data_IF_746874591397
#
_entry.id   IF_746874591397
#
_cell.length_a   1.000
_cell.length_b   1.000
_cell.length_c   1.000
_cell.angle_alpha   90.00
_cell.angle_beta   90.00
_cell.angle_gamma   90.00
#
_symmetry.space_group_name_H-M   'P 1'
#
loop_
_entity.id
_entity.type
_entity.pdbx_description
1 polymer ?
#
# COMPACT_ATOMS: atom_id res chain seq x y z
N UNK A 1 -43.41 9.45 -9.57
CA UNK A 1 -42.25 8.17 -9.66
C UNK A 1 -41.26 9.14 -8.42
N UNK A 2 -41.23 10.25 -8.60
CA UNK A 2 -39.94 11.27 -8.03
C UNK A 2 -40.46 11.34 -6.51
N UNK A 3 -41.61 11.31 -6.26
CA UNK A 3 -42.32 11.18 -4.58
C UNK A 3 -41.67 10.30 -4.18
N UNK A 4 -41.71 9.04 -4.38
CA UNK A 4 -41.36 7.46 -4.23
C UNK A 4 -39.80 7.62 -3.62
N UNK A 5 -39.14 7.94 -4.70
CA UNK A 5 -37.63 8.56 -4.53
C UNK A 5 -37.04 9.12 -3.42
N UNK A 6 -37.69 10.11 -3.12
CA UNK A 6 -37.34 11.09 -1.92
C UNK A 6 -38.20 10.50 -0.65
N UNK A 7 -39.01 9.37 -0.42
CA UNK A 7 -39.62 8.80 0.65
C UNK A 7 -38.47 7.77 1.01
N UNK A 8 -38.00 7.32 0.25
CA UNK A 8 -37.24 6.20 -0.11
C UNK A 8 -35.98 6.53 1.08
N UNK A 9 -35.20 8.08 0.22
CA UNK A 9 -34.18 8.34 0.50
C UNK A 9 -33.98 8.99 1.82
N UNK A 10 -35.36 9.65 2.22
CA UNK A 10 -35.34 10.08 3.72
C UNK A 10 -35.09 8.92 4.73
N UNK A 11 -36.16 8.06 3.91
CA UNK A 11 -35.77 6.83 4.99
C UNK A 11 -34.20 6.27 5.34
N UNK A 12 -33.89 6.32 4.39
CA UNK A 12 -32.47 5.80 4.39
C UNK A 12 -31.86 6.85 4.88
N UNK A 13 -31.85 7.74 5.02
CA UNK A 13 -31.18 8.91 5.65
C UNK A 13 -31.52 9.11 7.47
N UNK A 14 -32.94 8.85 7.99
CA UNK A 14 -33.44 8.30 9.14
C UNK A 14 -32.53 7.19 9.94
N UNK A 15 -32.69 5.98 8.71
CA UNK A 15 -31.72 4.46 9.19
C UNK A 15 -30.20 4.96 9.49
N UNK A 16 -29.57 5.92 9.19
CA UNK A 16 -28.08 6.56 9.32
C UNK A 16 -28.23 7.16 10.24
N UNK A 17 -28.82 7.95 10.65
CA UNK A 17 -29.15 8.48 11.86
C UNK A 17 -29.08 8.08 12.96
N UNK A 18 -29.75 6.39 13.29
CA UNK A 18 -29.98 5.44 14.18
C UNK A 18 -29.02 4.75 14.03
N UNK A 19 -27.99 4.34 13.14
CA UNK A 19 -26.90 4.24 13.69
C UNK A 19 -25.96 4.29 14.39
N UNK A 20 -25.71 5.57 15.19
CA UNK A 20 -25.18 5.19 16.36
C UNK A 20 -26.02 5.08 17.60
N UNK A 21 -27.14 5.02 17.66
CA UNK A 21 -27.69 4.06 18.71
C UNK A 21 -27.19 2.72 18.62
N UNK A 22 -27.31 2.13 17.62
CA UNK A 22 -26.90 0.78 17.51
C UNK A 22 -25.27 0.45 18.26
N UNK A 23 -24.43 1.35 18.22
CA UNK A 23 -23.13 0.92 18.59
C UNK A 23 -22.79 1.35 20.00
N UNK A 24 -23.60 1.12 20.83
CA UNK A 24 -23.33 1.66 22.27
C UNK A 24 -22.82 2.83 22.48
N UNK A 25 -22.15 3.43 24.05
CA UNK A 25 -21.95 4.63 24.29
C UNK A 25 -20.99 5.23 23.26
N UNK A 26 -21.48 6.46 23.02
CA UNK A 26 -20.42 7.54 21.99
C UNK A 26 -18.88 7.22 22.34
N UNK A 27 -18.33 6.85 21.36
CA UNK A 27 -17.01 6.29 21.32
C UNK A 27 -16.11 7.69 21.97
N UNK A 28 -15.09 7.53 22.88
CA UNK A 28 -14.51 8.79 22.91
C UNK A 28 -13.96 9.64 21.88
N UNK A 29 -13.95 11.07 22.10
CA UNK A 29 -13.86 11.89 21.19
C UNK A 29 -11.98 11.94 20.85
N UNK A 30 -11.65 12.66 19.73
CA UNK A 30 -10.05 12.68 19.79
C UNK A 30 -9.71 13.51 20.90
N UNK A 31 -8.56 13.81 20.70
CA UNK A 31 -7.36 13.99 21.87
C UNK A 31 -6.46 14.77 21.05
N UNK A 32 -5.91 15.99 22.00
CA UNK A 32 -4.51 16.60 20.99
C UNK A 32 -3.73 15.95 21.51
N UNK A 33 -2.37 16.33 20.50
CA UNK A 33 -1.02 15.48 20.61
C UNK A 33 -0.79 15.88 21.99
N UNK A 34 -1.01 16.59 22.99
CA UNK A 34 -0.73 16.65 24.18
C UNK A 34 -0.92 15.88 25.30
N UNK A 35 -1.90 14.75 25.00
CA UNK A 35 -2.40 13.82 25.54
C UNK A 35 -1.81 12.17 24.93
N UNK A 36 -1.45 11.94 24.22
CA UNK A 36 -0.52 10.82 23.02
C UNK A 36 0.75 11.01 23.67
N UNK A 37 1.30 9.65 23.58
CA UNK A 37 2.93 9.56 23.63
C UNK A 37 3.62 9.76 22.87
N UNK A 38 4.87 10.38 22.47
CA UNK A 38 5.12 11.30 21.18
C UNK A 38 5.44 10.33 20.12
N UNK A 39 5.53 8.97 20.65
CA UNK A 39 5.65 8.12 19.33
C UNK A 39 4.38 8.43 17.88
N UNK A 40 3.65 8.75 18.79
CA UNK A 40 2.00 8.71 17.58
C UNK A 40 2.03 10.32 16.95
N UNK A 41 3.05 11.42 17.37
CA UNK A 41 2.92 12.25 16.96
C UNK A 41 3.42 12.55 15.47
N UNK A 42 2.79 13.62 14.57
CA UNK A 42 2.84 13.58 13.48
C UNK A 42 3.50 15.21 13.34
N UNK A 43 3.83 14.96 12.78
CA UNK A 43 4.65 16.78 12.03
C UNK A 43 3.54 17.57 11.70
N UNK A 44 3.15 18.65 12.35
CA UNK A 44 2.18 20.05 12.24
C UNK A 44 1.21 19.51 12.39
N UNK A 45 0.75 18.05 12.65
CA UNK A 45 -0.79 17.72 13.40
C UNK A 45 -1.03 17.77 14.79
N UNK A 46 -1.67 18.72 15.60
CA UNK A 46 -1.32 19.18 16.67
C UNK A 46 -2.98 17.89 17.44
N UNK A 47 -3.93 17.86 16.75
CA UNK A 47 -5.11 17.21 17.18
C UNK A 47 -5.68 16.43 16.16
N UNK A 48 -6.94 15.85 16.40
CA UNK A 48 -7.46 14.91 16.03
C UNK A 48 -6.98 13.48 16.23
N UNK A 49 -6.39 13.21 17.43
CA UNK A 49 -5.29 11.79 17.69
C UNK A 49 -6.70 10.70 18.34
N UNK A 50 -6.78 9.14 18.42
CA UNK A 50 -8.01 8.54 19.17
C UNK A 50 -6.65 8.35 20.71
N UNK A 51 -7.49 8.68 21.68
CA UNK A 51 -6.83 8.03 23.07
C UNK A 51 -6.41 6.33 22.95
N UNK A 52 -5.47 6.59 23.75
CA UNK A 52 -4.65 5.21 23.58
C UNK A 52 -5.30 4.03 24.95
N UNK A 53 -5.15 2.75 24.95
CA UNK A 53 -5.41 2.04 25.49
C UNK A 53 -7.00 1.35 25.64
N UNK A 54 -7.54 1.53 24.59
CA UNK A 54 -8.93 1.42 24.81
C UNK A 54 -9.63 -0.24 24.13
N UNK A 55 -10.73 -0.64 24.41
CA UNK A 55 -11.19 -1.44 23.56
C UNK A 55 -10.72 -1.51 22.43
N UNK A 56 -10.10 -2.85 21.92
CA UNK A 56 -10.35 -3.48 20.18
C UNK A 56 -11.88 -2.86 19.79
N UNK A 57 -12.96 -3.54 20.00
CA UNK A 57 -14.25 -2.67 19.76
C UNK A 57 -14.27 -1.32 19.72
N UNK A 58 -13.78 -0.29 20.30
CA UNK A 58 -13.93 1.04 20.15
C UNK A 58 -12.52 1.31 18.76
N UNK A 59 -11.40 0.51 18.72
CA UNK A 59 -10.39 1.26 17.40
C UNK A 59 -11.45 0.79 16.03
N UNK A 60 -11.99 -0.55 16.21
CA UNK A 60 -12.93 -0.79 15.18
C UNK A 60 -14.08 -0.08 14.52
N UNK A 61 -14.50 0.95 15.64
CA UNK A 61 -15.79 1.40 15.34
C UNK A 61 -15.54 2.88 14.88
N UNK A 62 -14.27 3.27 15.21
CA UNK A 62 -13.61 4.78 15.11
C UNK A 62 -13.69 4.21 13.28
N UNK A 63 -13.82 3.28 12.30
CA UNK A 63 -13.87 3.28 10.99
C UNK A 63 -14.55 4.22 10.59
N UNK A 64 -16.03 5.15 11.39
CA UNK A 64 -16.79 5.48 10.70
C UNK A 64 -17.07 7.10 11.61
N UNK A 65 -15.40 7.33 11.86
CA UNK A 65 -15.16 8.44 13.06
C UNK A 65 -14.36 9.35 12.73
N UNK A 66 -14.65 11.00 12.51
CA UNK A 66 -13.60 11.54 12.40
C UNK A 66 -12.79 11.69 13.22
N UNK A 67 -11.60 10.90 12.60
CA UNK A 67 -9.84 11.51 12.99
C UNK A 67 -8.69 11.43 12.37
N UNK A 68 -7.61 12.01 12.53
CA UNK A 68 -6.26 12.22 12.02
C UNK A 68 -5.71 11.10 11.09
N UNK A 69 -6.36 9.72 11.24
CA UNK A 69 -6.17 8.88 10.67
C UNK A 69 -6.78 8.16 9.42
N UNK A 70 -8.26 8.74 9.21
CA UNK A 70 -9.45 8.52 8.86
C UNK A 70 -9.56 8.33 7.42
N UNK A 71 -8.92 9.25 7.14
CA UNK A 71 -9.03 9.37 5.26
C UNK A 71 -7.57 8.35 4.99
N UNK A 72 -6.56 7.95 5.72
CA UNK A 72 -5.61 7.46 5.25
C UNK A 72 -6.34 5.93 5.54
N UNK A 73 -7.33 5.56 6.43
CA UNK A 73 -7.91 4.25 6.35
C UNK A 73 -8.58 3.93 5.22
N UNK A 74 -9.22 4.99 4.49
CA UNK A 74 -10.59 4.92 3.60
C UNK A 74 -10.07 4.83 2.22
N UNK A 75 -8.98 5.65 2.09
CA UNK A 75 -8.21 5.60 0.71
C UNK A 75 -7.64 4.06 0.42
N UNK A 76 -7.22 3.55 1.62
CA UNK A 76 -6.97 2.07 1.29
C UNK A 76 -7.42 0.84 1.51
N UNK A 77 -9.00 1.35 2.57
CA UNK A 77 -9.65 0.33 2.51
C UNK A 77 -10.86 0.26 0.96
N UNK A 78 -10.85 1.13 0.64
CA UNK A 78 -11.78 1.37 -0.74
C UNK A 78 -11.16 1.28 -1.73
N UNK A 79 -10.41 0.85 -1.56
CA UNK A 79 -8.95 0.49 -2.63
C UNK A 79 -8.73 -0.91 -3.09
N UNK A 80 -8.54 -1.42 -1.86
CA UNK A 80 -8.82 -2.94 -1.57
C UNK A 80 -10.08 -3.67 -1.87
N UNK A 81 -11.05 -3.16 -1.62
CA UNK A 81 -12.36 -3.13 -1.98
C UNK A 81 -13.01 -3.30 -3.45
N UNK A 82 -12.28 -2.36 -4.32
CA UNK A 82 -12.42 -1.96 -5.38
C UNK A 82 -11.59 -3.07 -6.30
N UNK A 83 -10.40 -3.54 -5.76
CA UNK A 83 -9.29 -4.63 -6.44
C UNK A 83 -9.87 -5.76 -6.01
N UNK A 84 -10.47 -5.97 -4.74
CA UNK A 84 -11.13 -7.70 -4.59
C UNK A 84 -12.19 -7.75 -5.39
N UNK A 85 -13.29 -6.84 -5.93
CA UNK A 85 -14.03 -6.92 -6.59
C UNK A 85 -13.36 -6.73 -8.14
N UNK A 86 -12.40 -6.39 -8.74
CA UNK A 86 -12.09 -6.55 -9.92
C UNK A 86 -11.34 -8.12 -9.72
N UNK A 87 -10.90 -8.40 -8.65
CA UNK A 87 -10.56 -9.68 -8.69
C UNK A 87 -11.69 -10.93 -8.97
N UNK A 88 -12.49 -10.49 -8.43
CA UNK A 88 -13.88 -11.45 -8.48
C UNK A 88 -14.73 -11.57 -9.91
N UNK A 89 -14.17 -10.55 -10.64
CA UNK A 89 -14.55 -10.33 -11.92
C UNK A 89 -13.92 -10.82 -13.11
N UNK A 90 -12.41 -11.07 -12.42
CA UNK A 90 -11.29 -11.72 -13.81
C UNK A 90 -11.58 -13.07 -13.04
N UNK A 91 -11.75 -13.57 -11.89
CA UNK A 91 -12.05 -15.07 -11.60
C UNK A 91 -12.94 -15.59 -12.58
N UNK A 92 -14.19 -14.57 -13.37
CA UNK A 92 -15.46 -15.22 -14.02
C UNK A 92 -14.25 -15.72 -15.33
N UNK A 93 -13.26 -15.32 -15.79
CA UNK A 93 -13.28 -15.16 -17.43
C UNK A 93 -11.70 -15.70 -17.18
N UNK A 94 -10.98 -15.79 -16.41
CA UNK A 94 -9.28 -16.21 -16.22
C UNK A 94 -8.93 -17.38 -15.05
N UNK A 95 -8.56 -18.93 -15.65
CA UNK A 95 -8.37 -19.58 -15.16
C UNK A 95 -7.05 -19.43 -13.99
N UNK A 96 -6.87 -18.76 -13.23
CA UNK A 96 -5.96 -18.74 -12.28
C UNK A 96 -5.56 -20.28 -11.60
N UNK A 97 -6.04 -21.31 -11.58
CA UNK A 97 -5.80 -22.78 -11.02
C UNK A 97 -4.62 -23.38 -11.95
N UNK A 98 -5.11 -23.53 -13.36
CA UNK A 98 -4.65 -24.20 -14.22
C UNK A 98 -3.25 -23.12 -15.65
N UNK A 99 -3.95 -22.20 -15.98
CA UNK A 99 -3.51 -21.08 -16.67
C UNK A 99 -2.21 -20.70 -16.04
N UNK A 100 -0.80 -21.32 -16.56
CA UNK A 100 0.30 -20.90 -15.91
C UNK A 100 0.71 -19.38 -16.19
N UNK A 101 0.02 -18.52 -17.60
CA UNK A 101 0.32 -17.37 -17.34
C UNK A 101 -0.43 -16.75 -16.83
N UNK A 102 -1.43 -16.98 -16.18
CA UNK A 102 -2.69 -16.16 -14.68
C UNK A 102 -1.95 -16.43 -13.69
N UNK A 103 -0.85 -17.14 -12.96
CA UNK A 103 0.30 -17.14 -12.01
C UNK A 103 0.53 -15.72 -11.68
N UNK A 104 1.57 -15.01 -12.50
CA UNK A 104 1.74 -13.82 -12.01
C UNK A 104 0.96 -12.48 -12.05
N UNK A 105 -0.48 -12.89 -12.45
CA UNK A 105 -1.14 -11.88 -12.14
C UNK A 105 -2.15 -11.94 -10.94
N UNK A 106 -2.06 -13.33 -10.70
CA UNK A 106 -3.19 -13.39 -9.66
C UNK A 106 -1.94 -12.93 -8.28
N UNK A 107 -0.48 -12.99 -8.33
CA UNK A 107 0.76 -13.08 -7.38
C UNK A 107 0.57 -11.17 -7.10
N UNK A 108 0.36 -10.63 -8.35
CA UNK A 108 -0.02 -8.68 -8.30
C UNK A 108 -1.24 -8.92 -8.09
N UNK A 109 -2.38 -9.42 -8.05
CA UNK A 109 -3.63 -8.93 -7.78
C UNK A 109 -3.70 -9.32 -5.88
N UNK A 110 -3.19 -9.91 -5.96
CA UNK A 110 -3.01 -10.75 -4.25
C UNK A 110 -1.92 -9.83 -3.16
N UNK A 111 -1.05 -9.13 -3.72
CA UNK A 111 0.26 -8.48 -2.99
C UNK A 111 -1.07 -7.08 -3.43
N UNK A 112 -1.42 -6.60 -3.99
CA UNK A 112 -2.14 -5.31 -4.42
C UNK A 112 -3.21 -5.32 -3.11
N UNK A 113 -3.89 -6.39 -3.10
CA UNK A 113 -5.08 -6.38 -2.26
C UNK A 113 -4.42 -6.64 -0.71
N UNK A 114 -3.33 -7.27 -0.60
CA UNK A 114 -2.70 -7.26 0.95
C UNK A 114 -1.84 -6.08 1.23
N UNK A 115 -1.61 -5.40 0.90
CA UNK A 115 -0.62 -4.21 0.99
C UNK A 115 -1.62 -3.08 1.38
N UNK A 116 -2.68 -2.59 0.73
CA UNK A 116 -3.82 -2.31 0.97
C UNK A 116 -4.43 -2.41 2.16
N UNK A 117 -5.08 -3.64 2.82
CA UNK A 117 -5.68 -4.24 3.78
C UNK A 117 -4.71 -4.08 4.51
N UNK A 118 -3.19 -4.12 4.93
CA UNK A 118 -2.35 -3.98 5.90
C UNK A 118 -2.02 -2.84 6.13
N UNK A 119 -1.97 -1.52 5.12
CA UNK A 119 -2.01 -0.23 5.48
C UNK A 119 -3.20 0.16 5.92
N UNK A 120 -4.87 -0.02 5.61
CA UNK A 120 -5.76 0.62 6.17
C UNK A 120 -5.93 -0.43 7.40
N UNK A 121 -5.63 -1.90 8.03
CA UNK A 121 -5.29 -1.77 9.58
C UNK A 121 -4.02 -1.17 10.27
N UNK A 122 -2.77 -0.97 9.97
CA UNK A 122 -2.20 -0.21 10.61
C UNK A 122 -2.46 0.77 10.73
N UNK A 123 -3.46 2.25 9.88
CA UNK A 123 -3.72 3.43 10.10
C UNK A 123 -5.11 3.49 11.23
N UNK A 124 -6.04 1.97 10.88
CA UNK A 124 -7.13 1.86 12.11
C UNK A 124 -6.83 1.60 13.74
N UNK A 125 -5.61 0.54 13.64
CA UNK A 125 -5.05 -0.09 14.51
C UNK A 125 -4.19 0.64 15.55
N UNK A 126 -3.15 1.09 14.91
CA UNK A 126 -1.90 1.74 15.32
C UNK A 126 -1.97 2.43 16.76
N UNK A 127 -3.17 3.35 16.92
CA UNK A 127 -3.59 4.29 18.38
C UNK A 127 -3.52 3.31 19.54
N UNK A 128 -3.53 1.74 19.54
CA UNK A 128 -4.47 1.21 20.28
C UNK A 128 -2.68 1.48 21.74
N UNK A 129 -1.85 0.87 21.43
CA UNK A 129 -0.47 1.28 22.65
C UNK A 129 0.35 1.26 21.68
N UNK A 130 1.92 1.57 22.15
CA UNK A 130 2.95 2.04 21.65
C UNK A 130 3.36 0.74 20.68
N UNK A 131 3.41 -0.68 21.47
CA UNK A 131 3.83 -1.64 20.77
C UNK A 131 2.80 -1.51 19.70
N UNK A 132 1.60 -2.00 19.90
CA UNK A 132 0.94 -1.81 18.67
C UNK A 132 1.05 -1.06 17.45
N UNK A 133 1.44 0.04 17.86
CA UNK A 133 2.16 1.11 17.04
C UNK A 133 2.67 0.82 15.74
N UNK A 134 4.34 0.44 16.20
CA UNK A 134 5.15 -0.59 15.76
C UNK A 134 4.91 -1.16 15.20
N UNK A 135 4.03 -2.52 15.66
CA UNK A 135 3.54 -4.09 14.93
C UNK A 135 3.16 -3.78 13.90
N UNK A 136 2.06 -2.84 13.81
CA UNK A 136 0.92 -2.84 12.84
C UNK A 136 1.50 -1.69 11.55
N UNK A 137 2.55 -1.15 11.60
CA UNK A 137 3.55 -0.15 10.76
C UNK A 137 4.71 -1.02 10.83
N UNK A 138 4.70 -2.41 10.68
CA UNK A 138 5.61 -2.94 10.29
C UNK A 138 5.35 -4.05 9.56
N UNK A 139 3.75 -4.71 9.63
CA UNK A 139 2.74 -5.23 8.87
C UNK A 139 2.65 -4.40 7.48
N UNK A 140 2.49 -2.94 7.49
CA UNK A 140 2.42 -2.45 6.42
C UNK A 140 3.62 -2.65 5.80
N UNK A 141 4.37 -2.00 6.12
CA UNK A 141 6.22 -2.48 5.66
C UNK A 141 6.53 -3.63 4.85
N UNK A 142 5.70 -4.72 5.68
CA UNK A 142 5.84 -6.52 5.14
C UNK A 142 4.76 -6.41 3.78
N UNK A 143 3.75 -5.43 4.16
CA UNK A 143 2.72 -5.53 2.83
C UNK A 143 3.16 -4.62 1.51
N UNK A 144 3.45 -3.50 1.87
CA UNK A 144 4.37 -2.80 0.75
C UNK A 144 5.52 -3.67 -0.23
N UNK A 145 6.50 -4.36 0.58
CA UNK A 145 7.60 -5.21 0.36
C UNK A 145 6.72 -6.19 -0.41
N UNK A 146 6.04 -6.61 -0.28
CA UNK A 146 4.86 -8.08 -1.42
C UNK A 146 4.59 -7.42 -2.73
N UNK A 147 3.87 -5.91 -2.24
CA UNK A 147 3.68 -5.37 -3.14
C UNK A 147 4.59 -5.15 -4.53
N UNK A 148 5.76 -4.71 -3.43
CA UNK A 148 7.17 -4.13 -4.26
C UNK A 148 7.23 -5.21 -5.43
N UNK A 149 7.70 -6.67 -4.93
CA UNK A 149 7.85 -7.83 -5.86
C UNK A 149 6.98 -7.95 -6.65
N UNK A 150 5.42 -8.15 -6.08
CA UNK A 150 4.48 -8.34 -7.36
C UNK A 150 4.45 -7.36 -8.44
N UNK A 151 4.52 -6.36 -8.22
CA UNK A 151 5.08 -5.13 -9.26
C UNK A 151 6.11 -5.40 -10.22
N UNK A 152 7.20 -5.86 -9.64
CA UNK A 152 8.24 -6.07 -10.46
C UNK A 152 8.16 -7.30 -10.90
N UNK A 153 7.21 -8.71 -10.61
CA UNK A 153 7.06 -9.59 -11.14
C UNK A 153 6.13 -9.27 -12.68
N UNK A 154 5.14 -8.44 -11.95
CA UNK A 154 3.93 -8.39 -13.13
C UNK A 154 4.69 -7.00 -14.59
N UNK A 155 5.48 -6.40 -14.54
CA UNK A 155 6.26 -6.01 -15.42
C UNK A 155 7.45 -6.60 -15.63
N UNK A 156 8.08 -7.51 -15.08
CA UNK A 156 9.33 -8.41 -15.58
C UNK A 156 8.59 -9.67 -16.91
N UNK A 157 6.86 -9.83 -16.62
CA UNK A 157 6.38 -11.24 -16.75
C UNK A 157 5.70 -10.12 -18.25
N UNK A 158 4.58 -9.43 -18.24
CA UNK A 158 3.91 -9.13 -19.41
C UNK A 158 4.58 -7.55 -19.97
N UNK A 159 5.16 -6.36 -18.86
CA UNK A 159 5.13 -5.74 -19.84
C UNK A 159 6.68 -5.55 -20.55
N UNK A 160 7.48 -6.47 -20.29
CA UNK A 160 9.31 -6.38 -20.87
C UNK A 160 9.34 -6.66 -22.27
N UNK A 161 9.74 -5.57 -22.73
CA UNK A 161 10.06 -5.82 -24.38
C UNK A 161 11.43 -6.78 -24.45
N UNK A 162 11.69 -7.45 -25.13
CA UNK A 162 12.55 -8.62 -25.75
C UNK A 162 14.11 -7.88 -26.03
N UNK A 163 13.93 -6.78 -26.11
CA UNK A 163 15.72 -6.50 -26.14
C UNK A 163 15.98 -5.80 -24.53
N UNK A 164 15.14 -5.57 -23.52
CA UNK A 164 15.25 -5.36 -22.33
C UNK A 164 15.46 -6.85 -21.36
N UNK A 165 14.37 -7.79 -21.66
CA UNK A 165 14.72 -8.70 -21.41
C UNK A 165 15.87 -9.54 -21.59
N UNK A 166 16.45 -9.70 -22.38
CA UNK A 166 17.80 -9.90 -22.71
C UNK A 166 18.86 -9.65 -21.66
N UNK A 167 18.94 -8.11 -21.50
CA UNK A 167 19.81 -7.35 -20.68
C UNK A 167 19.79 -8.24 -19.29
N UNK A 168 18.75 -7.59 -18.62
CA UNK A 168 18.27 -7.69 -17.15
C UNK A 168 18.06 -9.02 -16.68
N UNK A 169 17.35 -10.62 -17.65
CA UNK A 169 16.63 -11.64 -17.14
C UNK A 169 17.30 -12.50 -16.16
N UNK A 170 18.94 -12.26 -16.11
CA UNK A 170 19.46 -13.21 -15.29
C UNK A 170 19.64 -12.49 -13.44
N UNK A 171 19.29 -10.89 -13.48
CA UNK A 171 19.22 -10.58 -11.97
C UNK A 171 17.63 -10.02 -11.62
N UNK A 172 17.20 -9.89 -12.54
CA UNK A 172 16.20 -8.70 -12.14
C UNK A 172 15.08 -9.06 -11.05
N UNK A 173 14.25 -10.16 -11.34
CA UNK A 173 13.78 -10.67 -10.09
C UNK A 173 14.39 -10.96 -8.68
N UNK A 174 15.48 -11.98 -9.21
CA UNK A 174 16.29 -12.01 -6.89
C UNK A 174 16.37 -10.61 -7.05
N UNK A 175 16.82 -9.61 -7.71
CA UNK A 175 17.22 -8.57 -7.72
C UNK A 175 16.39 -7.35 -7.08
N UNK A 176 14.88 -7.85 -7.11
CA UNK A 176 13.76 -6.85 -7.26
C UNK A 176 12.81 -7.41 -5.68
N UNK A 177 13.32 -9.17 -5.28
CA UNK A 177 13.02 -9.95 -4.03
C UNK A 177 14.07 -9.16 -3.36
N UNK A 178 15.32 -8.77 -3.43
CA UNK A 178 16.53 -8.47 -2.54
C UNK A 178 16.10 -7.30 -2.10
N UNK A 179 16.00 -6.42 -2.77
CA UNK A 179 15.25 -4.91 -2.90
C UNK A 179 14.07 -4.95 -2.62
N UNK A 180 13.11 -5.50 -2.22
CA UNK A 180 12.09 -5.40 -1.55
C UNK A 180 11.94 -5.54 -0.08
N UNK A 181 12.44 -6.73 0.36
CA UNK A 181 12.76 -7.26 1.80
C UNK A 181 13.84 -6.10 2.48
N UNK A 182 14.64 -5.24 1.34
CA UNK A 182 15.86 -4.48 2.16
C UNK A 182 14.73 -3.20 2.39
N UNK A 183 13.90 -2.69 1.51
CA UNK A 183 12.51 -1.85 1.90
C UNK A 183 12.09 -2.10 3.12
N UNK A 184 11.30 -3.46 3.33
CA UNK A 184 10.85 -3.61 4.17
C UNK A 184 11.58 -3.35 5.78
N UNK A 185 13.00 -4.20 5.62
CA UNK A 185 13.89 -4.47 6.49
C UNK A 185 13.98 -2.61 6.81
N UNK A 186 14.50 -2.03 5.98
CA UNK A 186 15.10 -0.68 6.03
C UNK A 186 14.18 0.30 6.96
N UNK A 187 12.45 0.06 6.87
CA UNK A 187 11.33 0.94 6.56
C UNK A 187 11.33 0.40 8.65
N UNK A 188 11.48 -0.94 8.92
CA UNK A 188 10.98 -1.54 9.93
C UNK A 188 12.58 -0.79 11.06
N UNK A 189 13.77 -0.50 10.38
CA UNK A 189 14.69 -0.25 11.57
C UNK A 189 14.58 0.91 11.55
N UNK A 190 14.41 1.75 10.40
CA UNK A 190 13.98 3.10 10.61
C UNK A 190 13.25 3.86 11.47
N UNK A 191 12.04 3.04 11.28
CA UNK A 191 11.05 3.45 12.60
C UNK A 191 11.09 3.11 14.01
N UNK A 192 11.63 1.99 14.04
CA UNK A 192 12.12 1.75 15.50
C UNK A 192 13.37 2.21 15.93
N UNK A 193 14.34 2.51 15.09
CA UNK A 193 15.75 3.40 15.87
C UNK A 193 15.93 5.06 15.89
N UNK A 194 14.92 5.70 14.70
CA UNK A 194 14.65 6.87 14.54
C UNK A 194 13.38 7.55 14.17
N UNK A 195 12.44 7.16 14.86
CA UNK A 195 11.07 8.18 14.77
C UNK A 195 10.88 7.98 16.42
N UNK A 196 10.68 9.59 16.52
CA UNK A 196 9.96 10.82 16.13
C UNK A 196 10.83 11.62 15.49
N UNK A 197 12.46 11.12 15.58
CA UNK A 197 13.26 12.46 15.36
C UNK A 197 13.96 12.03 13.40
N UNK A 198 13.39 12.60 12.91
CA UNK A 198 13.63 12.24 11.42
C UNK A 198 15.14 12.40 11.26
N UNK A 199 16.19 12.15 11.62
CA UNK A 199 17.51 11.90 11.06
C UNK A 199 17.47 11.98 9.57
N UNK A 200 18.71 12.07 8.83
CA UNK A 200 18.77 11.80 7.84
C UNK A 200 18.82 10.37 7.27
N UNK A 201 20.22 9.96 8.15
CA UNK A 201 19.89 8.40 7.96
C UNK A 201 18.68 7.22 8.08
N UNK A 202 17.50 8.16 8.64
CA UNK A 202 16.34 7.19 9.20
C UNK A 202 15.97 7.41 7.59
N UNK A 203 16.03 8.37 7.03
CA UNK A 203 15.19 8.54 5.65
C UNK A 203 15.85 7.89 4.94
N UNK A 204 17.56 7.91 4.93
CA UNK A 204 18.13 7.25 3.56
C UNK A 204 17.69 5.70 3.59
N UNK A 205 17.54 4.83 5.26
CA UNK A 205 17.70 4.05 5.50
C UNK A 205 15.98 3.30 4.66
N UNK A 206 15.32 4.08 5.02
CA UNK A 206 13.29 3.74 4.60
C UNK A 206 13.56 4.08 2.96
N UNK A 207 14.21 5.16 2.38
CA UNK A 207 13.84 5.95 1.47
C UNK A 207 14.34 5.00 0.14
N UNK A 208 15.87 4.68 0.18
CA UNK A 208 16.90 4.68 -0.33
C UNK A 208 16.46 2.94 -1.23
N UNK A 209 16.37 1.93 -0.49
CA UNK A 209 16.35 0.39 -0.81
C UNK A 209 14.97 0.87 -1.77
N UNK A 210 14.30 1.43 -1.11
CA UNK A 210 12.35 1.71 -2.25
C UNK A 210 12.58 2.41 -3.36
N UNK A 211 13.45 3.22 -3.79
CA UNK A 211 14.08 4.06 -4.57
C UNK A 211 14.85 3.22 -5.48
N UNK A 212 15.52 2.44 -5.02
CA UNK A 212 16.48 1.55 -6.29
C UNK A 212 15.96 0.65 -6.73
N UNK A 213 14.55 0.10 -5.85
CA UNK A 213 13.89 -1.29 -6.13
C UNK A 213 12.69 -0.13 -7.12
N UNK A 214 12.57 0.68 -7.39
CA UNK A 214 11.24 0.85 -8.16
C UNK A 214 12.08 1.21 -9.93
N UNK A 215 13.62 2.30 -9.32
CA UNK A 215 14.09 2.01 -10.58
C UNK A 215 14.00 0.70 -11.32
N UNK A 216 14.49 -0.28 -10.75
CA UNK A 216 14.55 -1.18 -11.41
C UNK A 216 13.67 -1.85 -11.74
N UNK A 217 12.06 -2.05 -10.81
CA UNK A 217 10.80 -2.40 -11.48
C UNK A 217 9.59 -1.94 -12.46
N UNK A 218 10.54 -0.56 -12.30
CA UNK A 218 9.76 0.43 -13.20
C UNK A 218 10.49 -0.05 -14.70
N UNK A 219 11.83 -0.10 -14.89
CA UNK A 219 12.40 0.16 -15.98
C UNK A 219 12.14 -0.66 -17.49
N UNK A 220 11.35 -1.99 -17.18
CA UNK A 220 10.99 -2.65 -18.32
C UNK A 220 9.69 -1.40 -19.11
N UNK A 221 8.83 -0.90 -18.26
CA UNK A 221 8.08 -0.32 -18.63
C UNK A 221 8.26 1.03 -19.31
N UNK A 222 9.58 1.91 -18.80
CA UNK A 222 10.00 2.98 -19.36
C UNK A 222 10.96 2.85 -20.75
N UNK A 223 11.21 1.48 -20.63
CA UNK A 223 11.83 1.13 -21.74
C UNK A 223 10.77 1.17 -22.70
N UNK A 224 9.51 0.17 -22.37
CA UNK A 224 8.75 -0.29 -23.50
C UNK A 224 7.71 1.40 -24.02
N UNK A 225 7.65 2.37 -23.17
CA UNK A 225 7.14 3.35 -23.33
C UNK A 225 8.18 4.49 -24.22
N UNK A 226 9.11 4.39 -24.17
CA UNK A 226 10.61 4.75 -24.83
C UNK A 226 10.59 4.08 -26.37
N UNK A 227 10.19 2.77 -26.29
CA UNK A 227 10.49 1.85 -27.44
C UNK A 227 9.34 1.88 -28.36
N UNK A 228 7.95 2.17 -28.23
CA UNK A 228 6.72 1.78 -28.57
C UNK A 228 6.65 2.23 -29.96
N UNK A 229 6.74 1.26 -31.08
CA UNK A 229 6.36 2.04 -32.44
C UNK A 229 4.70 2.09 -32.83
N UNK A 230 4.14 1.58 -32.17
CA UNK A 230 2.27 0.90 -32.48
C UNK A 230 1.69 1.38 -31.34
N UNK A 231 0.22 2.05 -31.83
CA UNK A 231 -0.32 2.13 -30.08
C UNK A 231 -0.95 1.38 -29.91
N UNK A 232 -0.74 0.78 -28.03
CA UNK A 232 -1.00 0.28 -27.23
C UNK A 232 -2.06 1.16 -26.15
N UNK A 233 -3.27 0.25 -25.77
CA UNK A 233 -3.54 0.84 -24.77
C UNK A 233 -3.36 0.74 -23.19
N UNK A 234 -1.99 -0.55 -22.79
CA UNK A 234 -1.45 -0.31 -21.94
C UNK A 234 -0.73 0.85 -21.42
N UNK A 235 -0.24 1.31 -22.37
CA UNK A 235 0.83 2.13 -22.16
C UNK A 235 0.32 3.61 -21.92
N UNK A 236 -0.91 4.08 -21.93
CA UNK A 236 -1.53 5.03 -21.25
C UNK A 236 -1.96 4.90 -19.92
N UNK A 237 -1.84 3.82 -19.33
CA UNK A 237 -2.03 3.24 -17.77
C UNK A 237 -0.77 3.42 -17.23
N UNK A 238 0.30 2.63 -18.31
CA UNK A 238 1.78 2.51 -17.42
C UNK A 238 2.20 3.93 -17.47
N UNK A 239 1.96 4.81 -18.40
CA UNK A 239 2.31 6.19 -18.17
C UNK A 239 1.57 7.42 -16.91
N UNK A 240 0.44 6.74 -16.66
CA UNK A 240 -0.29 7.14 -15.80
C UNK A 240 0.04 6.65 -14.40
N UNK A 241 0.65 5.44 -14.19
CA UNK A 241 1.13 5.03 -13.35
C UNK A 241 2.28 5.79 -12.91
N UNK A 242 3.67 5.56 -13.96
CA UNK A 242 4.23 6.40 -13.48
C UNK A 242 4.57 7.53 -12.98
N UNK A 243 3.80 8.86 -13.57
CA UNK A 243 3.22 10.15 -13.21
C UNK A 243 2.58 9.76 -12.12
N UNK A 244 1.89 8.67 -10.90
CA UNK A 244 1.41 8.94 -9.97
C UNK A 244 2.29 8.34 -8.75
N UNK A 245 2.88 7.24 -9.42
CA UNK A 245 4.42 7.16 -8.19
C UNK A 245 5.25 8.02 -7.91
N UNK A 246 5.16 9.03 -9.16
CA UNK A 246 6.39 10.19 -8.87
C UNK A 246 5.66 11.30 -7.88
N UNK A 247 4.41 11.69 -8.12
CA UNK A 247 3.53 12.42 -7.15
C UNK A 247 3.21 12.05 -6.00
N UNK A 248 3.58 10.23 -5.89
CA UNK A 248 3.26 9.82 -4.57
C UNK A 248 4.40 10.35 -3.76
N UNK A 249 5.64 10.22 -4.25
CA UNK A 249 6.86 9.76 -3.78
C UNK A 249 6.92 11.37 -3.34
N UNK A 250 6.55 12.54 -3.65
CA UNK A 250 6.59 13.89 -3.61
C UNK A 250 6.51 13.87 -2.58
N UNK A 251 4.65 13.56 -1.89
CA UNK A 251 3.85 14.24 -1.23
C UNK A 251 4.87 12.91 -0.16
N UNK A 252 5.30 11.45 -0.21
CA UNK A 252 5.59 11.11 0.92
C UNK A 252 6.42 11.61 1.68
N UNK A 253 7.93 11.81 0.99
CA UNK A 253 9.33 12.49 1.29
C UNK A 253 8.74 13.90 1.79
N UNK A 254 7.41 14.66 1.80
CA UNK A 254 7.52 16.02 2.03
C UNK A 254 6.25 16.52 2.49
N UNK A 255 6.04 17.14 3.52
CA UNK A 255 5.11 17.39 4.25
C UNK A 255 4.53 18.19 4.48
N UNK A 256 4.03 18.43 2.38
CA UNK A 256 3.53 19.82 2.26
C UNK A 256 1.62 18.87 1.75
N UNK A 257 0.42 19.61 2.28
CA UNK A 257 0.74 21.25 2.45
C UNK A 257 0.30 21.68 4.09
N UNK A 258 0.85 20.55 4.69
CA UNK A 258 0.67 21.01 6.55
C UNK A 258 1.77 21.60 6.95
N UNK A 259 2.81 21.49 6.74
CA UNK A 259 3.98 22.32 7.00
C UNK A 259 3.41 23.94 6.45
N UNK A 260 2.56 24.25 5.58
CA UNK A 260 2.41 25.62 5.10
C UNK A 260 1.58 25.86 6.09
N UNK A 261 0.30 24.88 6.88
CA UNK A 261 -0.61 25.27 6.86
C UNK A 261 -0.49 24.46 8.98
N UNK A 262 0.60 24.61 9.60
CA UNK A 262 0.11 23.71 11.05
C UNK A 262 -0.66 23.79 11.59
N UNK A 263 -1.37 23.02 12.19
CA UNK A 263 -2.47 23.08 13.33
C UNK A 263 -3.92 22.92 12.05
N UNK A 264 -3.95 23.08 10.80
CA UNK A 264 -5.11 23.40 10.13
C UNK A 264 -5.30 22.22 9.48
N UNK A 265 -4.26 21.09 9.61
CA UNK A 265 -4.67 19.66 8.39
C UNK A 265 -4.81 18.89 9.20
N UNK A 266 -5.41 18.67 10.55
CA UNK A 266 -5.63 17.45 11.57
C UNK A 266 -6.64 16.48 10.81
N UNK A 267 -7.42 16.78 9.94
CA UNK A 267 -8.28 15.59 9.68
C UNK A 267 -8.08 15.56 8.01
N UNK A 268 -7.65 16.94 7.53
CA UNK A 268 -8.14 16.67 5.70
C UNK A 268 -7.03 17.45 5.64
N UNK A 269 -6.36 17.33 4.03
CA UNK A 269 -5.02 17.70 3.76
C UNK A 269 -3.94 17.36 4.01
N UNK A 270 -3.85 16.26 4.72
CA UNK A 270 -1.97 15.60 5.39
C UNK A 270 -1.47 15.35 3.90
N UNK A 271 0.09 15.42 3.55
CA UNK A 271 0.52 14.60 2.62
C UNK A 271 0.80 13.14 2.47
N UNK A 272 0.86 12.58 3.47
CA UNK A 272 0.68 11.32 3.74
C UNK A 272 -0.81 10.89 3.09
N UNK A 273 -2.45 11.35 3.43
CA UNK A 273 -3.37 10.66 2.51
C UNK A 273 -3.11 11.65 0.86
N UNK A 274 -2.07 12.54 0.54
CA UNK A 274 -2.33 12.87 -0.40
C UNK A 274 -1.42 11.66 -0.98
N UNK A 275 -0.69 11.23 -0.45
CA UNK A 275 0.45 10.41 -0.63
C UNK A 275 -0.50 8.76 -1.24
N UNK A 276 -1.26 8.56 -0.41
CA UNK A 276 -2.29 6.94 0.20
C UNK A 276 -3.01 7.47 -1.48
N UNK A 277 -3.53 8.44 -1.83
CA UNK A 277 -4.57 8.73 -3.00
C UNK A 277 -4.00 8.49 -3.88
N UNK A 278 -2.31 9.41 -4.77
CA UNK A 278 -1.49 8.98 -5.73
C UNK A 278 -1.29 7.80 -5.88
N UNK A 279 -0.95 6.76 -4.53
CA UNK A 279 -0.24 5.55 -4.73
C UNK A 279 -1.38 4.22 -4.70
N UNK A 280 -2.60 4.57 -4.78
CA UNK A 280 -3.98 4.13 -5.03
C UNK A 280 -4.09 3.95 -6.02
N UNK A 281 -4.32 5.72 -6.99
CA UNK A 281 -4.30 5.33 -8.76
C UNK A 281 -3.14 4.88 -9.05
N UNK A 282 -1.86 4.53 -8.97
CA UNK A 282 -0.84 4.09 -9.34
C UNK A 282 -1.14 2.77 -9.88
N UNK A 283 -1.20 2.14 -8.12
CA UNK A 283 -2.01 0.57 -8.30
C UNK A 283 -3.16 0.51 -9.08
N UNK A 284 -4.52 1.06 -9.52
CA UNK A 284 -5.47 1.20 -10.17
C UNK A 284 -5.02 1.20 -12.06
N UNK A 285 -3.83 2.08 -12.22
CA UNK A 285 -3.64 2.15 -12.57
C UNK A 285 -2.49 0.92 -14.01
N UNK A 286 -1.42 0.42 -12.37
CA UNK A 286 -0.73 -0.71 -12.88
C UNK A 286 -1.81 -1.88 -12.98
N UNK A 287 -2.86 -1.80 -12.08
CA UNK A 287 -3.48 -3.50 -12.62
C UNK A 287 -4.25 -3.25 -14.10
N UNK A 288 -4.68 -2.13 -14.72
CA UNK A 288 -5.41 -2.08 -15.58
C UNK A 288 -4.61 -2.64 -17.11
N UNK A 289 -3.25 -1.65 -16.67
CA UNK A 289 -1.81 -1.82 -17.35
C UNK A 289 -1.75 -3.66 -17.95
N UNK A 290 -1.58 -4.15 -16.79
CA UNK A 290 -1.04 -5.50 -16.48
C UNK A 290 -2.17 -6.66 -17.02
N UNK A 291 -3.51 -6.18 -16.83
CA UNK A 291 -4.82 -7.28 -17.28
C UNK A 291 -4.71 -7.13 -18.98
N UNK A 292 -4.24 -5.48 -19.39
CA UNK A 292 -4.27 -5.43 -20.89
C UNK A 292 -3.38 -6.46 -20.96
N UNK A 293 -2.19 -5.85 -21.09
CA UNK A 293 -1.03 -7.03 -21.09
C UNK A 293 -0.76 -8.53 -21.23
N UNK A 294 -1.80 -8.91 -19.95
CA UNK A 294 -1.50 -10.40 -19.51
C UNK A 294 -2.98 -10.86 -21.00
N UNK A 295 -3.60 -10.07 -21.52
CA UNK A 295 -4.50 -10.47 -22.72
C UNK A 295 -4.09 -10.39 -24.16
N UNK A 296 -3.05 -9.54 -24.22
CA UNK A 296 -2.79 -8.57 -25.16
C UNK A 296 -1.63 -9.33 -25.66
N UNK A 297 -0.66 -9.75 -24.78
CA UNK A 297 1.11 -10.53 -25.20
C UNK A 297 1.44 -11.97 -24.83
N UNK A 298 0.65 -12.66 -24.83
CA UNK A 298 0.97 -14.10 -24.24
C UNK A 298 1.98 -14.47 -24.86
N UNK A 299 1.96 -14.43 -26.80
CA UNK A 299 3.19 -15.37 -27.26
C UNK A 299 4.47 -14.67 -26.81
N UNK A 300 4.32 -13.18 -26.38
CA UNK A 300 5.91 -12.67 -25.65
C UNK A 300 6.19 -13.23 -24.66
N UNK A 301 5.47 -13.38 -24.12
CA UNK A 301 5.53 -14.32 -22.59
C UNK A 301 6.33 -15.71 -22.90
N UNK A 302 4.98 -16.71 -23.57
CA UNK A 302 5.48 -17.77 -24.14
C UNK A 302 7.57 -17.96 -24.98
N UNK A 303 7.56 -16.71 -25.64
CA UNK A 303 8.68 -17.00 -26.06
C UNK A 303 9.63 -16.20 -24.93
N UNK A 304 9.66 -15.93 -24.04
CA UNK A 304 10.87 -14.93 -23.43
C UNK A 304 10.85 -15.48 -22.16
N UNK A 305 9.85 -16.42 -21.21
CA UNK A 305 9.79 -17.04 -20.18
C UNK A 305 9.65 -18.06 -19.56
N UNK A 306 9.86 -19.25 -21.00
CA UNK A 306 9.67 -20.18 -20.83
C UNK A 306 9.33 -20.93 -19.49
N UNK A 307 10.36 -21.92 -19.20
CA UNK A 307 10.12 -22.38 -17.55
C UNK A 307 10.60 -21.68 -16.08
N UNK A 308 10.26 -20.73 -16.43
CA UNK A 308 10.76 -19.45 -15.08
C UNK A 308 9.66 -19.74 -14.11
N UNK A 309 8.47 -20.29 -14.36
CA UNK A 309 7.16 -20.29 -13.75
C UNK A 309 7.42 -20.42 -11.70
N UNK A 310 8.54 -21.89 -12.18
CA UNK A 310 8.74 -22.17 -10.42
C UNK A 310 9.83 -20.81 -9.84
N UNK A 311 10.87 -20.13 -10.56
CA UNK A 311 11.92 -19.63 -9.64
C UNK A 311 10.73 -18.05 -9.46
N UNK A 312 9.95 -18.06 -9.63
CA UNK A 312 9.36 -16.35 -9.37
C UNK A 312 8.46 -16.65 -8.17
N UNK A 313 7.48 -18.03 -7.91
CA UNK A 313 7.02 -17.86 -6.54
C UNK A 313 7.82 -18.64 -5.48
N UNK A 314 8.73 -19.16 -5.83
CA UNK A 314 10.14 -19.16 -4.86
C UNK A 314 10.74 -18.21 -4.30
N UNK A 315 10.20 -17.11 -5.40
CA UNK A 315 11.46 -15.62 -4.86
C UNK A 315 10.01 -15.27 -4.23
N UNK A 316 8.53 -14.66 -4.22
CA UNK A 316 7.65 -14.05 -3.73
C UNK A 316 7.99 -15.19 -2.49
N UNK A 317 7.51 -16.23 -1.96
CA UNK A 317 7.50 -16.87 -0.21
C UNK A 317 8.90 -16.42 0.04
N UNK A 318 9.83 -16.49 -0.75
CA UNK A 318 11.50 -16.20 0.04
C UNK A 318 10.81 -14.72 0.80
N UNK A 319 10.43 -13.89 -0.20
CA UNK A 319 10.37 -12.42 0.12
C UNK A 319 9.09 -11.67 1.30
N UNK A 320 8.18 -12.75 1.01
CA UNK A 320 7.24 -13.02 2.23
C UNK A 320 8.26 -13.16 3.45
N UNK A 321 8.73 -14.61 3.38
CA UNK A 321 9.35 -15.04 4.22
C UNK A 321 10.02 -14.26 5.14
N UNK A 322 11.08 -13.52 4.88
CA UNK A 322 12.35 -13.12 5.21
C UNK A 322 11.97 -11.33 5.65
N UNK A 323 10.54 -10.91 4.96
CA UNK A 323 9.46 -9.72 5.78
C UNK A 323 9.06 -10.17 6.97
N UNK A 324 8.33 -10.88 6.88
CA UNK A 324 7.54 -11.28 8.21
C UNK A 324 8.40 -12.06 9.18
N UNK A 325 9.59 -12.58 9.25
CA UNK A 325 10.47 -12.96 10.24
C UNK A 325 11.16 -11.57 10.51
N UNK A 326 11.44 -10.48 9.72
CA UNK A 326 11.81 -8.96 10.04
C UNK A 326 10.99 -8.12 10.98
N UNK A 327 9.90 -8.26 10.63
CA UNK A 327 9.05 -7.68 11.29
C UNK A 327 8.76 -8.00 12.36
N UNK A 328 8.55 -9.50 12.67
CA UNK A 328 8.29 -10.45 13.76
C UNK A 328 9.79 -9.70 14.80
N UNK A 329 10.74 -9.62 14.27
CA UNK A 329 11.92 -9.83 14.41
C UNK A 329 12.08 -8.57 15.90
N UNK A 330 11.41 -7.06 14.81
CA UNK A 330 11.66 -6.14 15.27
C UNK A 330 10.54 -5.63 15.94
N UNK A 331 9.23 -6.10 15.74
CA UNK A 331 8.54 -6.49 16.81
C UNK A 331 8.41 -6.82 18.42
N UNK A 332 9.64 -8.10 18.41
CA UNK A 332 9.99 -8.54 19.35
C UNK A 332 10.99 -7.58 20.28
N UNK A 333 12.07 -6.71 19.49
CA UNK A 333 12.29 -5.67 19.81
C UNK A 333 11.75 -4.65 20.64
N UNK A 334 11.06 -4.66 19.88
CA UNK A 334 10.13 -3.05 20.47
C UNK A 334 9.48 -3.24 21.82
N UNK A 335 8.64 -5.09 22.16
CA UNK A 335 8.40 -5.18 23.53
C UNK A 335 9.67 -5.66 24.57
N UNK A 336 10.49 -5.68 24.07
CA UNK A 336 11.91 -5.72 24.83
C UNK A 336 12.20 -4.01 25.62
N UNK A 337 12.49 -3.34 24.73
CA UNK A 337 12.42 -1.98 24.62
C UNK A 337 11.06 -1.68 25.73
N UNK A 338 10.26 -1.50 25.48
CA UNK A 338 8.92 -1.08 26.55
C UNK A 338 8.80 -1.51 27.57
N UNK A 339 10.21 -2.98 28.39
CA UNK A 339 9.91 -3.77 29.23
C UNK A 339 10.58 -2.77 30.41
N UNK A 340 11.87 -2.55 29.29
CA UNK A 340 13.09 -1.31 30.17
C UNK A 340 12.20 0.03 30.41
N UNK A 341 11.91 0.16 29.78
CA UNK A 341 11.09 1.96 30.18
C UNK A 341 9.53 1.77 30.66
#
# INVERSE_FOLDING_TARGET
MATVVTEKLSQLFINVRQLPQLLGPLSPGTVSSAEVPPVFWKPYIHGGYRPVRQTWRYYFSTLFQQHNEAINVWSHLAAALALLLRFLQLRQRVDFGQDEHARPLLIILAASITYLTFSSLAHLLQAKSEFWHYSFFFMDYVGVAVYQYGSALGHFYYAIEPGWHRRVRAFFLPLAAALAWLSCAGSCYAKFRFHPRSALPGRLCQELPSALAYLLDISPVLHRIGSAARPDPALLYHKCQVLFFLLGAFFFSHPYPEKWFPGKCHFFGQSHQIFHVFLVLCTLAQIEAVVLDYEARREIYSSLQGDLAHDFSALFLLTVTCSVLTATYMAQRVRNKLKEE
#
